data_IF_542432586179
#
_entry.id   IF_542432586179
#
_cell.length_a   1.000
_cell.length_b   1.000
_cell.length_c   1.000
_cell.angle_alpha   90.00
_cell.angle_beta   90.00
_cell.angle_gamma   90.00
#
_symmetry.space_group_name_H-M   'P 1'
#
loop_
_entity.id
_entity.type
_entity.pdbx_description
1 polymer ?
#
# COMPACT_ATOMS: atom_id res chain seq x y z
N UNK A 1 35.84 -15.47 4.23
CA UNK A 1 35.74 -14.67 3.50
C UNK A 1 36.77 -13.80 2.87
N UNK A 2 38.15 -13.63 2.41
CA UNK A 2 39.13 -12.58 2.27
C UNK A 2 38.79 -12.00 1.26
N UNK A 3 38.82 -10.74 1.51
CA UNK A 3 38.23 -9.99 -0.02
C UNK A 3 39.33 -9.11 -0.60
N UNK A 4 40.00 -9.53 -1.25
CA UNK A 4 41.23 -9.99 -2.15
C UNK A 4 41.62 -8.43 -2.80
N UNK A 5 40.43 -7.47 -3.21
CA UNK A 5 40.47 -6.44 -4.35
C UNK A 5 39.32 -5.18 -4.02
N UNK A 6 39.62 -4.44 -3.55
CA UNK A 6 39.00 -3.17 -3.72
C UNK A 6 38.97 -2.32 -5.26
N UNK A 7 38.56 -3.31 -6.23
CA UNK A 7 38.40 -2.46 -7.39
C UNK A 7 36.90 -2.01 -7.73
N UNK A 8 36.79 -0.53 -7.48
CA UNK A 8 35.48 -0.30 -8.23
C UNK A 8 35.51 -0.54 -9.27
N UNK A 9 34.15 -1.32 -9.56
CA UNK A 9 33.33 -1.60 -10.83
C UNK A 9 32.51 -0.93 -11.30
N UNK A 10 32.44 -0.16 -12.21
CA UNK A 10 31.30 0.96 -13.18
C UNK A 10 30.22 0.16 -12.78
N UNK A 11 28.81 0.24 -12.76
CA UNK A 11 27.53 -0.02 -12.84
C UNK A 11 27.19 -0.37 -14.01
N UNK A 12 27.66 -1.51 -14.95
CA UNK A 12 27.00 -2.41 -16.49
C UNK A 12 26.08 -2.31 -16.56
N UNK A 13 24.69 -1.89 -15.96
CA UNK A 13 23.31 -2.35 -15.68
C UNK A 13 22.83 -0.94 -16.73
N UNK A 14 21.39 -1.31 -17.42
CA UNK A 14 21.12 -0.21 -17.77
C UNK A 14 20.78 0.65 -16.71
N UNK A 15 21.03 2.04 -17.34
CA UNK A 15 20.92 3.24 -15.82
C UNK A 15 19.11 3.20 -16.51
N UNK A 16 18.69 3.65 -14.92
CA UNK A 16 17.24 4.30 -14.85
C UNK A 16 17.04 5.23 -15.11
N UNK A 17 15.71 5.17 -15.68
CA UNK A 17 14.73 6.75 -16.47
C UNK A 17 14.86 7.69 -15.23
N UNK A 18 15.21 8.98 -15.70
CA UNK A 18 15.05 10.12 -14.82
C UNK A 18 14.04 9.50 -13.96
N UNK A 19 12.43 9.65 -14.45
CA UNK A 19 11.79 9.49 -13.07
C UNK A 19 11.26 8.55 -12.42
N UNK A 20 12.28 7.27 -12.52
CA UNK A 20 12.36 6.45 -11.62
C UNK A 20 12.97 6.08 -11.18
N UNK A 21 14.39 6.69 -10.69
CA UNK A 21 15.02 7.12 -9.84
C UNK A 21 14.74 7.11 -8.51
N UNK A 22 13.88 8.40 -8.06
CA UNK A 22 13.58 7.98 -7.02
C UNK A 22 12.51 7.35 -6.38
N UNK A 23 12.08 6.42 -6.92
CA UNK A 23 11.16 5.37 -6.62
C UNK A 23 12.06 4.04 -6.49
N UNK A 24 13.16 4.27 -6.60
CA UNK A 24 14.17 2.90 -5.88
C UNK A 24 14.28 2.61 -4.63
N UNK A 25 13.93 3.93 -3.61
CA UNK A 25 14.07 3.88 -2.23
C UNK A 25 12.23 3.04 -1.76
N UNK A 26 11.33 3.72 -2.11
CA UNK A 26 9.89 3.28 -1.95
C UNK A 26 9.67 1.86 -2.47
N UNK A 27 10.32 1.50 -3.70
CA UNK A 27 10.38 0.27 -4.19
C UNK A 27 10.66 -0.66 -3.19
N UNK A 28 12.04 -0.65 -2.86
CA UNK A 28 12.50 -2.01 -2.08
C UNK A 28 11.78 -2.25 -0.81
N UNK A 29 11.58 -1.01 -0.40
CA UNK A 29 10.78 -0.74 0.97
C UNK A 29 9.22 -1.48 1.22
N UNK A 30 8.68 -1.24 0.29
CA UNK A 30 7.52 -1.92 0.03
C UNK A 30 7.50 -3.38 -0.18
N UNK A 31 8.70 -3.50 -1.46
CA UNK A 31 9.04 -4.83 -1.53
C UNK A 31 9.11 -5.71 -0.32
N UNK A 32 10.11 -5.28 0.82
CA UNK A 32 10.54 -5.36 2.22
C UNK A 32 9.06 -5.55 3.17
N UNK A 33 8.22 -4.74 2.72
CA UNK A 33 6.88 -5.16 3.96
C UNK A 33 5.98 -5.93 3.32
N UNK A 34 6.26 -6.47 1.76
CA UNK A 34 5.36 -7.18 1.73
C UNK A 34 5.79 -8.93 1.67
N UNK A 35 6.60 -9.06 1.82
CA UNK A 35 7.58 -10.07 1.77
C UNK A 35 7.02 -10.93 2.87
N UNK A 36 6.55 -10.36 4.39
CA UNK A 36 5.95 -10.59 5.33
C UNK A 36 4.52 -11.80 4.93
N UNK A 37 4.67 -12.65 5.26
CA UNK A 37 2.74 -13.43 5.15
C UNK A 37 2.13 -12.99 6.11
N UNK A 38 2.33 -12.59 7.48
CA UNK A 38 1.12 -11.76 8.48
C UNK A 38 0.83 -10.48 7.88
N UNK A 39 1.74 -9.93 7.06
CA UNK A 39 1.29 -8.54 7.12
C UNK A 39 0.32 -8.44 5.79
N UNK A 40 0.92 -9.11 4.64
CA UNK A 40 0.07 -9.24 3.35
C UNK A 40 -1.35 -10.04 3.82
N UNK A 41 -1.50 -11.09 4.84
CA UNK A 41 -2.54 -11.49 5.28
C UNK A 41 -3.60 -10.30 5.82
N UNK A 42 -3.21 -9.42 6.65
CA UNK A 42 -3.90 -8.52 7.26
C UNK A 42 -3.79 -7.53 6.18
N UNK A 43 -3.78 -7.38 5.46
CA UNK A 43 -3.53 -6.29 4.11
C UNK A 43 -4.96 -6.88 3.65
N UNK A 44 -5.18 -8.06 3.45
CA UNK A 44 -6.21 -8.95 2.16
C UNK A 44 -7.40 -8.34 3.35
N UNK A 45 -7.18 -8.93 4.52
CA UNK A 45 -8.26 -8.65 5.55
C UNK A 45 -9.26 -7.66 5.58
N UNK A 46 -8.56 -6.49 5.17
CA UNK A 46 -8.65 -5.27 5.10
C UNK A 46 -9.26 -4.71 4.11
N UNK A 47 -9.51 -5.53 3.06
CA UNK A 47 -10.18 -5.76 1.85
C UNK A 47 -11.20 -6.13 2.07
N UNK A 48 -11.57 -7.20 2.69
CA UNK A 48 -13.30 -7.65 2.89
C UNK A 48 -14.18 -6.81 3.40
N UNK A 49 -14.33 -5.74 4.25
CA UNK A 49 -15.03 -4.60 4.46
C UNK A 49 -15.73 -3.84 2.83
N UNK A 50 -14.56 -3.92 1.62
CA UNK A 50 -14.88 -3.26 0.35
C UNK A 50 -15.61 -4.18 -0.15
N UNK A 51 -15.27 -5.19 0.05
CA UNK A 51 -15.81 -6.02 -1.16
C UNK A 51 -17.31 -6.34 -0.56
N UNK A 52 -17.35 -6.55 0.43
CA UNK A 52 -18.82 -6.14 1.56
C UNK A 52 -19.91 -5.09 0.91
N UNK A 53 -19.20 -4.04 0.94
CA UNK A 53 -19.66 -2.95 0.61
C UNK A 53 -20.05 -2.73 -1.02
N UNK A 54 -19.36 -3.42 -1.68
CA UNK A 54 -19.83 -3.09 -3.15
C UNK A 54 -20.36 -4.33 -3.97
N UNK A 55 -20.12 -5.45 -3.03
CA UNK A 55 -21.42 -6.23 -3.30
C UNK A 55 -22.96 -5.60 -2.75
N UNK A 56 -23.34 -5.02 -1.91
CA UNK A 56 -24.41 -4.86 -1.14
C UNK A 56 -24.95 -3.26 -2.33
N UNK A 57 -23.79 -2.56 -3.17
CA UNK A 57 -24.01 -1.54 -3.82
C UNK A 57 -24.56 -2.20 -4.96
N UNK A 58 -24.08 -3.33 -5.53
CA UNK A 58 -24.71 -3.86 -6.40
C UNK A 58 -26.11 -4.63 -6.69
N UNK A 59 -26.04 -5.36 -5.25
CA UNK A 59 -26.98 -6.07 -5.04
C UNK A 59 -28.43 -4.85 -5.28
N UNK A 60 -27.88 -3.52 -4.41
CA UNK A 60 -29.48 -2.34 -4.44
C UNK A 60 -29.51 -1.93 -5.69
N UNK A 61 -28.45 -2.11 -6.61
CA UNK A 61 -28.76 -2.08 -8.20
C UNK A 61 -29.33 -3.01 -9.06
N UNK A 62 -29.19 -3.91 -9.21
CA UNK A 62 -29.89 -4.83 -9.63
C UNK A 62 -31.10 -5.69 -9.45
N UNK A 63 -31.97 -5.12 -10.19
CA UNK A 63 -33.51 -5.15 -10.13
C UNK A 63 -33.56 -6.72 -10.59
N UNK A 64 -32.89 -7.62 -10.84
CA UNK A 64 -33.46 -8.93 -11.20
C UNK A 64 -32.72 -9.75 -10.19
N UNK A 65 -31.87 -9.60 -9.03
CA UNK A 65 -31.17 -9.96 -8.07
C UNK A 65 -31.63 -9.81 -7.08
N UNK A 66 -32.83 -8.67 -6.73
CA UNK A 66 -33.87 -8.74 -6.08
C UNK A 66 -35.22 -9.01 -5.90
N UNK A 67 -35.30 -9.48 -6.80
CA UNK A 67 -36.37 -10.96 -7.28
C UNK A 67 -36.31 -12.15 -6.44
N UNK A 68 -34.68 -12.16 -6.64
CA UNK A 68 -34.79 -13.82 -6.54
C UNK A 68 -34.58 -14.04 -4.83
N UNK A 69 -34.02 -12.89 -4.29
CA UNK A 69 -34.19 -12.39 -2.44
C UNK A 69 -35.45 -12.62 -1.74
N UNK A 70 -36.11 -12.04 -2.60
CA UNK A 70 -37.82 -11.52 -2.33
C UNK A 70 -37.37 -10.99 -0.80
N UNK A 71 -36.51 -9.75 -0.60
CA UNK A 71 -36.35 -9.08 0.38
C UNK A 71 -36.09 -7.84 -0.47
N UNK A 72 -37.28 -6.61 0.07
CA UNK A 72 -36.98 -5.56 0.18
C UNK A 72 -35.29 -4.60 0.28
N UNK A 73 -34.40 -5.19 0.13
CA UNK A 73 -32.75 -4.64 0.27
C UNK A 73 -33.47 -2.84 -0.24
N UNK A 74 -33.64 -2.09 -0.62
CA UNK A 74 -33.75 -0.83 -0.69
C UNK A 74 -34.49 -0.21 0.20
N UNK A 75 -35.39 -0.75 1.20
CA UNK A 75 -35.85 -0.47 3.29
C UNK A 75 -34.21 -0.79 3.83
N UNK A 76 -33.74 -1.73 3.94
CA UNK A 76 -32.98 -2.10 4.69
C UNK A 76 -31.57 -1.46 4.55
N UNK A 77 -31.06 -1.13 3.74
CA UNK A 77 -29.92 -0.24 3.37
C UNK A 77 -29.82 0.71 2.46
N UNK A 78 -30.66 2.22 2.63
CA UNK A 78 -30.69 3.37 1.62
C UNK A 78 -28.72 3.62 1.51
N UNK A 79 -28.36 3.72 -0.02
CA UNK A 79 -27.11 4.17 -0.50
C UNK A 79 -27.36 5.62 -0.12
N UNK A 80 -26.90 5.88 1.30
CA UNK A 80 -26.69 7.53 1.46
C UNK A 80 -25.52 7.52 1.40
N UNK A 81 -25.94 9.26 1.67
CA UNK A 81 -24.29 10.08 2.44
C UNK A 81 -23.50 9.25 3.44
N UNK A 82 -24.47 8.97 4.77
CA UNK A 82 -24.45 8.31 6.01
C UNK A 82 -23.86 6.76 5.61
N UNK A 83 -23.74 6.21 4.56
CA UNK A 83 -23.15 4.60 4.49
C UNK A 83 -21.92 4.79 3.39
N UNK A 84 -21.77 5.89 2.65
CA UNK A 84 -20.11 6.12 2.48
C UNK A 84 -19.33 7.13 3.50
N UNK A 85 -19.73 7.87 4.63
CA UNK A 85 -19.28 8.21 5.86
C UNK A 85 -18.73 6.71 6.81
N UNK A 86 -19.54 6.35 6.90
CA UNK A 86 -19.45 4.88 7.48
C UNK A 86 -18.03 4.42 6.89
N UNK A 87 -18.62 3.64 5.64
CA UNK A 87 -17.79 3.03 4.93
C UNK A 87 -15.99 3.78 5.11
N UNK A 88 -16.16 5.04 4.64
CA UNK A 88 -15.02 5.79 4.91
C UNK A 88 -14.23 5.59 6.47
N UNK A 89 -15.01 5.99 7.45
CA UNK A 89 -14.35 5.97 8.46
C UNK A 89 -13.83 4.05 9.48
N UNK A 90 -14.52 3.64 8.63
CA UNK A 90 -14.01 1.97 8.95
C UNK A 90 -12.93 1.99 8.10
N UNK A 91 -12.44 1.78 6.77
CA UNK A 91 -11.60 2.15 6.11
C UNK A 91 -10.53 3.11 6.59
N UNK A 92 -10.32 4.08 7.03
CA UNK A 92 -9.88 4.66 7.53
C UNK A 92 -8.87 4.46 8.76
N UNK A 93 -9.86 3.41 9.73
CA UNK A 93 -9.43 2.71 10.62
C UNK A 93 -8.30 2.05 10.07
N UNK A 94 -8.62 0.69 9.51
CA UNK A 94 -8.00 0.02 8.76
C UNK A 94 -6.53 0.31 8.25
N UNK A 95 -6.62 1.23 7.57
CA UNK A 95 -5.61 2.26 6.78
C UNK A 95 -4.72 2.72 7.91
N UNK A 96 -5.02 3.39 9.11
CA UNK A 96 -4.56 3.58 10.27
C UNK A 96 -3.65 2.92 11.04
N UNK A 97 -4.36 1.43 11.10
CA UNK A 97 -3.52 0.71 11.88
C UNK A 97 -2.47 -0.01 11.03
N UNK A 98 -3.06 -0.41 10.19
CA UNK A 98 -1.79 -0.65 8.68
C UNK A 98 -0.54 0.29 9.32
N UNK A 99 -0.92 1.72 9.05
CA UNK A 99 0.43 2.54 9.19
C UNK A 99 0.84 2.46 10.22
N UNK A 100 0.22 2.98 11.05
CA UNK A 100 1.11 2.55 12.32
C UNK A 100 1.93 0.92 12.58
N UNK A 101 1.69 0.44 12.22
CA UNK A 101 2.35 -0.95 12.32
C UNK A 101 3.70 -1.03 11.32
N UNK A 102 3.74 -0.30 10.01
CA UNK A 102 5.06 -0.43 9.13
C UNK A 102 5.21 1.05 9.19
N UNK A 103 5.20 1.69 9.21
CA UNK A 103 5.84 3.24 9.31
C UNK A 103 7.12 3.80 10.19
N UNK A 104 6.79 2.71 11.49
CA UNK A 104 7.92 2.87 12.41
C UNK A 104 9.66 1.97 11.96
N UNK A 105 8.98 0.33 11.14
CA UNK A 105 10.38 -0.16 10.76
C UNK A 105 10.88 0.24 9.53
N UNK A 106 10.29 1.14 8.43
CA UNK A 106 10.31 1.52 7.35
C UNK A 106 11.39 3.29 7.82
N UNK A 107 11.25 3.65 8.75
CA UNK A 107 11.84 4.56 9.46
C UNK A 107 13.33 4.23 9.72
N UNK A 108 12.70 4.03 11.07
CA UNK A 108 13.91 3.46 11.98
C UNK A 108 14.87 2.51 11.67
N UNK A 109 14.77 1.62 10.63
CA UNK A 109 16.24 0.63 9.88
C UNK A 109 17.43 1.45 8.84
N UNK A 110 16.40 2.34 8.60
CA UNK A 110 17.61 4.04 7.56
C UNK A 110 18.22 4.89 8.50
N UNK A 111 17.53 5.06 9.54
CA UNK A 111 18.46 5.84 10.16
C UNK A 111 19.35 4.83 11.58
N UNK A 112 18.93 3.76 11.59
CA UNK A 112 19.98 2.81 12.68
C UNK A 112 21.01 2.71 11.57
N UNK A 113 20.78 2.45 10.60
CA UNK A 113 21.88 2.24 9.84
C UNK A 113 22.86 3.23 8.86
N UNK A 114 22.28 4.57 9.32
CA UNK A 114 23.18 5.77 9.01
C UNK A 114 22.64 5.98 7.32
N UNK A 115 21.74 5.39 6.50
CA UNK A 115 21.44 5.45 5.39
C UNK A 115 21.31 6.77 4.93
N UNK A 116 20.61 7.65 5.36
CA UNK A 116 20.45 8.88 5.53
C UNK A 116 21.77 10.10 4.39
N UNK A 117 23.19 9.72 4.62
CA UNK A 117 24.02 9.96 3.89
C UNK A 117 24.29 9.62 2.60
N UNK A 118 23.98 8.39 2.35
CA UNK A 118 23.85 7.78 1.09
C UNK A 118 22.88 8.55 0.50
N UNK A 119 21.61 8.50 0.63
CA UNK A 119 20.55 8.91 -0.18
C UNK A 119 20.38 10.44 -0.35
N UNK A 120 21.31 11.06 0.49
CA UNK A 120 21.68 12.63 -0.08
C UNK A 120 23.12 13.08 -0.58
N UNK A 121 24.02 12.36 -0.91
CA UNK A 121 25.11 12.26 -1.15
C UNK A 121 24.79 12.94 -2.89
N UNK A 122 23.92 12.07 -3.45
CA UNK A 122 24.28 12.86 -5.05
C UNK A 122 22.26 13.44 -5.32
N UNK A 123 22.59 14.22 -6.38
CA UNK A 123 21.19 14.53 -6.79
C UNK A 123 20.15 13.41 -7.41
N UNK A 124 19.13 13.74 -7.34
CA UNK A 124 18.09 12.82 -8.54
C UNK A 124 17.86 13.31 -9.54
N UNK A 125 18.29 14.74 -9.71
CA UNK A 125 18.19 15.51 -11.52
C UNK A 125 18.87 16.38 -11.50
N UNK A 126 19.40 16.65 -12.32
CA UNK A 126 19.94 18.03 -12.88
C UNK A 126 19.59 18.77 -12.25
N UNK A 127 18.33 19.23 -12.46
CA UNK A 127 17.59 20.64 -12.55
C UNK A 127 17.09 20.85 -11.05
N UNK A 128 17.71 20.12 -9.96
CA UNK A 128 17.61 20.12 -8.25
C UNK A 128 19.07 20.13 -7.72
#
# INVERSE_FOLDING_TARGET
MAVYEHLYRAYEGEAPTSWSRFLVIPRYALREVFKSKIFTAIFIVCFIYPLIAAILVYLHHNVNALALLQINVRELLPIDNTFFRTFLEVQGAFAFILTVIVAPPLISRDLANNALPLYLCRPLSRTQ
#
